data_IF_889027236960
#
_entry.id   IF_889027236960
#
_cell.length_a   1.000
_cell.length_b   1.000
_cell.length_c   1.000
_cell.angle_alpha   90.00
_cell.angle_beta   90.00
_cell.angle_gamma   90.00
#
_symmetry.space_group_name_H-M   'P 1'
#
loop_
_entity.id
_entity.type
_entity.pdbx_description
1 polymer ?
#
# COMPACT_ATOMS: atom_id res chain seq x y z
N UNK A 1 -18.32 34.14 -6.06
CA UNK A 1 -16.87 32.73 -5.54
C UNK A 1 -17.34 31.26 -5.04
N UNK A 2 -18.17 31.16 -3.91
CA UNK A 2 -17.98 30.07 -3.45
C UNK A 2 -18.37 28.73 -4.29
N UNK A 3 -19.31 28.85 -5.32
CA UNK A 3 -19.63 27.95 -6.16
C UNK A 3 -18.13 26.84 -6.86
N UNK A 4 -17.02 27.73 -7.14
CA UNK A 4 -16.38 27.54 -8.52
C UNK A 4 -15.19 26.82 -7.25
N UNK A 5 -15.26 26.79 -5.86
CA UNK A 5 -14.06 26.60 -4.88
C UNK A 5 -14.80 24.74 -4.62
N UNK A 6 -15.86 25.09 -4.57
CA UNK A 6 -16.93 23.76 -4.39
C UNK A 6 -16.77 22.14 -5.37
N UNK A 7 -17.02 23.26 -6.42
CA UNK A 7 -16.71 21.76 -7.80
C UNK A 7 -15.74 21.32 -8.00
N UNK A 8 -14.23 22.45 -7.82
CA UNK A 8 -13.02 21.71 -8.08
C UNK A 8 -12.41 20.64 -6.83
N UNK A 9 -13.45 20.92 -5.15
CA UNK A 9 -12.96 19.56 -4.31
C UNK A 9 -13.32 18.73 -4.64
N UNK A 10 -15.27 18.91 -5.11
CA UNK A 10 -15.59 17.47 -5.40
C UNK A 10 -14.83 16.55 -6.47
N UNK A 11 -14.15 17.75 -7.29
CA UNK A 11 -13.43 16.43 -8.52
C UNK A 11 -12.29 16.45 -8.42
N UNK A 12 -11.66 16.64 -7.37
CA UNK A 12 -10.08 16.46 -6.72
C UNK A 12 -10.57 15.04 -5.87
N UNK A 13 -11.94 14.69 -5.19
CA UNK A 13 -12.03 14.13 -4.11
C UNK A 13 -12.67 12.88 -5.35
N UNK A 14 -13.67 12.99 -6.60
CA UNK A 14 -13.70 11.56 -7.28
C UNK A 14 -12.76 11.07 -8.01
N UNK A 15 -11.68 12.12 -8.54
CA UNK A 15 -11.00 11.31 -8.78
C UNK A 15 -10.00 10.54 -7.83
N UNK A 16 -9.42 11.23 -6.84
CA UNK A 16 -8.74 10.26 -5.65
C UNK A 16 -9.21 8.82 -5.45
N UNK A 17 -10.83 9.05 -5.07
CA UNK A 17 -11.62 7.94 -5.02
C UNK A 17 -11.35 6.82 -6.34
N UNK A 18 -11.89 7.68 -7.34
CA UNK A 18 -11.90 6.64 -8.74
C UNK A 18 -10.49 5.91 -8.51
N UNK A 19 -9.42 6.85 -9.13
CA UNK A 19 -8.18 6.13 -8.99
C UNK A 19 -7.63 5.33 -8.01
N UNK A 20 -8.30 5.11 -6.58
CA UNK A 20 -8.45 4.21 -5.56
C UNK A 20 -9.18 2.56 -6.01
N UNK A 21 -10.40 3.03 -5.79
CA UNK A 21 -11.16 2.08 -6.57
C UNK A 21 -10.23 1.33 -7.52
N UNK A 22 -10.04 2.00 -8.95
CA UNK A 22 -9.41 1.31 -10.32
C UNK A 22 -8.08 0.70 -10.00
N UNK A 23 -7.33 1.32 -8.78
CA UNK A 23 -6.40 0.35 -8.29
C UNK A 23 -6.20 -0.46 -6.99
N UNK A 24 -7.56 -0.75 -7.07
CA UNK A 24 -8.35 -2.06 -5.95
C UNK A 24 -8.40 -2.97 -7.22
N UNK A 25 -9.11 -2.66 -8.25
CA UNK A 25 -9.93 -3.50 -8.67
C UNK A 25 -8.77 -4.16 -10.15
N UNK A 26 -7.92 -2.78 -10.54
CA UNK A 26 -6.61 -3.55 -11.26
C UNK A 26 -5.55 -4.48 -10.71
N UNK A 27 -5.68 -4.55 -8.91
CA UNK A 27 -4.61 -5.48 -8.40
C UNK A 27 -5.57 -6.55 -8.24
N UNK A 28 -7.16 -6.67 -7.51
CA UNK A 28 -7.38 -8.07 -7.84
C UNK A 28 -7.50 -8.70 -9.08
N UNK A 29 -7.39 -8.09 -10.54
CA UNK A 29 -7.44 -8.42 -11.77
C UNK A 29 -5.93 -9.41 -11.72
N UNK A 30 -5.16 -8.16 -11.92
CA UNK A 30 -3.26 -8.75 -11.89
C UNK A 30 -3.21 -9.91 -10.58
N UNK A 31 -3.86 -9.96 -9.43
CA UNK A 31 -3.24 -11.10 -8.63
C UNK A 31 -4.22 -12.19 -9.24
N UNK A 32 -5.27 -12.37 -9.28
CA UNK A 32 -6.04 -13.18 -10.08
C UNK A 32 -5.30 -14.23 -10.80
N UNK A 33 -5.12 -13.51 -12.02
CA UNK A 33 -4.11 -13.28 -13.24
C UNK A 33 -2.76 -14.27 -12.94
N UNK A 34 -2.12 -14.12 -11.80
CA UNK A 34 -0.78 -14.62 -11.61
C UNK A 34 -0.85 -15.72 -10.59
N UNK A 35 -1.92 -15.47 -9.71
CA UNK A 35 -2.00 -16.80 -9.07
C UNK A 35 -2.68 -17.88 -10.44
N UNK A 36 -3.85 -17.81 -11.25
CA UNK A 36 -4.11 -18.82 -12.14
C UNK A 36 -2.79 -19.10 -12.90
N UNK A 37 -1.65 -18.26 -13.39
CA UNK A 37 -1.06 -18.68 -14.12
C UNK A 37 0.31 -19.15 -13.21
N UNK A 38 0.68 -19.03 -12.21
CA UNK A 38 1.42 -20.06 -11.45
C UNK A 38 0.72 -21.22 -11.27
N UNK A 39 -0.75 -21.65 -10.55
CA UNK A 39 -1.24 -22.86 -10.99
C UNK A 39 -1.37 -23.37 -12.00
N UNK A 40 -1.67 -22.65 -13.32
CA UNK A 40 -1.77 -23.44 -14.64
C UNK A 40 -0.19 -24.09 -14.88
N UNK A 41 0.94 -23.27 -14.43
CA UNK A 41 2.53 -23.67 -14.74
C UNK A 41 2.91 -24.50 -13.97
N UNK A 42 2.05 -25.01 -12.88
CA UNK A 42 2.30 -26.00 -11.56
C UNK A 42 3.50 -25.67 -10.82
N UNK A 43 4.12 -24.35 -10.98
CA UNK A 43 5.19 -23.84 -10.37
C UNK A 43 4.65 -23.83 -8.42
N UNK A 44 5.98 -24.54 -7.69
CA UNK A 44 5.46 -24.56 -6.36
C UNK A 44 6.68 -22.95 -6.02
N UNK A 45 6.13 -22.24 -5.33
CA UNK A 45 6.87 -20.82 -4.93
C UNK A 45 6.76 -21.50 -3.31
N UNK A 46 8.22 -20.68 -2.77
CA UNK A 46 7.54 -20.68 -1.41
C UNK A 46 7.13 -19.52 -0.76
N UNK A 47 6.50 -19.91 0.60
CA UNK A 47 5.48 -18.88 0.96
C UNK A 47 6.49 -17.46 0.78
N UNK A 48 7.43 -16.90 0.92
CA UNK A 48 8.04 -15.90 1.09
C UNK A 48 7.80 -15.62 -0.49
N UNK A 49 8.45 -15.92 -1.42
CA UNK A 49 8.52 -15.55 -2.43
C UNK A 49 7.00 -15.29 -3.12
N UNK A 50 6.16 -15.96 -2.82
CA UNK A 50 4.82 -15.47 -3.15
C UNK A 50 4.24 -14.13 -2.18
N UNK A 51 4.45 -14.17 -1.38
CA UNK A 51 4.46 -13.10 -0.39
C UNK A 51 5.02 -11.71 -1.29
N UNK A 52 6.54 -11.88 -1.63
CA UNK A 52 7.22 -10.78 -2.56
C UNK A 52 6.77 -10.39 -3.49
N UNK A 53 6.03 -11.66 -4.56
CA UNK A 53 5.68 -11.26 -5.40
C UNK A 53 4.11 -10.75 -5.89
N UNK A 54 3.48 -11.14 -4.77
CA UNK A 54 1.80 -10.90 -4.38
C UNK A 54 2.45 -9.05 -4.12
N UNK A 55 3.35 -8.61 -3.06
CA UNK A 55 3.57 -6.96 -2.78
C UNK A 55 3.73 -6.57 -4.29
N UNK A 56 4.76 -7.10 -4.77
CA UNK A 56 5.03 -6.29 -6.10
C UNK A 56 3.60 -6.42 -7.01
N UNK A 57 3.25 -6.84 -7.49
CA UNK A 57 2.11 -7.06 -8.35
C UNK A 57 0.83 -5.91 -7.51
N UNK A 58 0.71 -6.01 -6.58
CA UNK A 58 -0.25 -4.86 -6.17
C UNK A 58 -0.13 -3.64 -5.75
N UNK A 59 1.09 -3.43 -5.62
CA UNK A 59 1.86 -1.97 -5.06
C UNK A 59 2.40 -1.26 -6.46
N UNK A 60 3.54 -1.64 -7.14
CA UNK A 60 4.24 -1.49 -8.27
C UNK A 60 3.25 -1.84 -9.31
N UNK A 61 2.49 -2.97 -9.96
CA UNK A 61 1.94 -3.05 -11.46
C UNK A 61 0.67 -2.64 -10.94
N UNK A 62 0.01 -2.84 -9.88
CA UNK A 62 -1.52 -2.10 -10.17
C UNK A 62 -1.78 -0.69 -9.49
N UNK A 63 -0.99 -0.36 -8.07
CA UNK A 63 -1.13 1.33 -8.15
C UNK A 63 -0.01 2.11 -8.70
N UNK A 64 1.46 1.58 -8.91
CA UNK A 64 2.10 2.28 -9.76
C UNK A 64 1.35 2.21 -11.16
N UNK A 65 0.87 1.61 -11.41
CA UNK A 65 0.45 1.27 -12.97
C UNK A 65 -0.62 2.70 -12.74
N UNK A 66 -1.59 2.51 -12.07
CA UNK A 66 -2.84 3.60 -12.18
C UNK A 66 -2.85 4.87 -12.16
N UNK A 67 -1.50 4.43 -11.57
CA UNK A 67 -1.16 6.38 -11.12
C UNK A 67 -0.46 6.82 -12.73
N UNK A 68 0.42 6.30 -12.69
CA UNK A 68 1.16 6.31 -14.28
C UNK A 68 0.39 6.37 -14.87
N UNK A 69 -0.70 5.57 -15.57
CA UNK A 69 -1.68 5.53 -16.70
C UNK A 69 -2.62 7.28 -16.26
N UNK A 70 -2.99 7.16 -15.29
CA UNK A 70 -3.37 8.61 -14.99
C UNK A 70 -2.11 9.92 -14.94
N UNK A 71 -1.45 9.92 -14.73
CA UNK A 71 -0.14 11.13 -15.41
C UNK A 71 -0.13 11.02 -16.55
N UNK A 72 -0.29 9.73 -17.34
CA UNK A 72 -0.07 9.81 -18.69
C UNK A 72 -1.31 10.77 -19.42
N UNK A 73 -2.32 10.33 -18.88
CA UNK A 73 -3.56 10.93 -19.28
C UNK A 73 -3.73 12.23 -19.01
N UNK A 74 -3.30 12.50 -18.21
CA UNK A 74 -3.13 14.40 -17.89
C UNK A 74 -1.97 14.81 -18.44
N UNK A 75 -1.15 14.54 -18.97
CA UNK A 75 0.22 14.97 -19.47
C UNK A 75 1.38 15.19 -18.84
N UNK A 76 1.06 14.76 -17.17
CA UNK A 76 1.59 15.23 -15.94
C UNK A 76 2.94 14.38 -16.41
N UNK A 77 4.36 14.78 -15.88
CA UNK A 77 5.18 14.04 -15.63
C UNK A 77 5.81 13.59 -14.40
N UNK A 78 6.75 12.54 -14.18
CA UNK A 78 7.04 11.71 -12.49
C UNK A 78 7.15 12.87 -11.81
N UNK A 79 7.74 14.11 -12.35
CA UNK A 79 8.20 15.33 -11.06
C UNK A 79 6.44 15.67 -10.61
N UNK A 80 5.90 15.41 -11.03
CA UNK A 80 4.64 15.64 -10.20
C UNK A 80 4.04 15.06 -8.77
N UNK A 81 4.74 13.68 -9.24
CA UNK A 81 5.11 12.79 -7.97
C UNK A 81 5.69 13.55 -6.68
N UNK A 82 6.52 14.05 -7.16
CA UNK A 82 7.66 14.57 -5.99
C UNK A 82 8.42 13.78 -5.70
N UNK A 83 8.99 12.40 -6.36
CA UNK A 83 9.31 11.32 -5.62
C UNK A 83 11.25 12.14 -6.03
N UNK A 84 11.48 12.14 -4.35
CA UNK A 84 13.17 12.65 -3.80
C UNK A 84 13.68 11.37 -3.15
N UNK A 85 14.73 11.35 -2.72
CA UNK A 85 15.69 10.95 -2.23
C UNK A 85 15.46 11.66 -0.52
N UNK A 86 15.17 10.98 0.34
CA UNK A 86 15.01 11.22 1.51
C UNK A 86 16.33 11.60 2.00
N UNK A 87 16.06 12.75 3.12
CA UNK A 87 17.59 13.43 3.90
C UNK A 87 17.52 12.66 5.21
N UNK A 88 18.46 12.49 5.74
CA UNK A 88 18.30 12.29 7.07
C UNK A 88 17.54 12.35 8.01
N UNK A 89 17.20 13.82 7.96
CA UNK A 89 15.91 14.36 8.59
C UNK A 89 14.71 13.74 8.00
N UNK A 90 13.97 13.23 7.03
CA UNK A 90 13.13 12.84 6.55
C UNK A 90 12.91 11.36 7.37
N UNK A 91 14.32 10.66 7.25
CA UNK A 91 14.30 9.18 8.07
C UNK A 91 13.92 9.22 9.42
N UNK A 92 14.67 10.06 10.20
CA UNK A 92 14.31 9.94 11.31
C UNK A 92 12.97 10.72 11.88
N UNK A 93 12.23 11.78 11.12
CA UNK A 93 10.84 12.11 11.13
C UNK A 93 9.75 10.74 10.71
N UNK A 94 10.27 10.04 9.92
CA UNK A 94 9.53 9.02 9.74
C UNK A 94 9.81 7.84 10.29
N UNK A 95 11.02 7.54 11.10
CA UNK A 95 11.18 6.75 11.88
C UNK A 95 10.53 6.74 13.50
N UNK A 96 10.60 8.17 14.11
CA UNK A 96 9.72 8.87 14.85
C UNK A 96 7.95 8.85 15.02
N UNK A 97 7.91 8.80 13.29
CA UNK A 97 6.35 8.31 13.33
C UNK A 97 5.71 7.50 13.02
N UNK A 98 6.97 5.91 12.72
CA UNK A 98 6.65 5.03 13.51
C UNK A 98 6.69 4.17 14.57
N UNK A 99 7.27 4.90 15.50
CA UNK A 99 7.10 4.22 16.63
C UNK A 99 6.19 4.65 17.38
N UNK A 100 5.85 5.98 16.96
CA UNK A 100 4.30 6.55 17.57
C UNK A 100 3.05 5.63 17.42
N UNK A 101 3.34 5.80 16.30
CA UNK A 101 2.24 4.42 15.14
C UNK A 101 2.23 3.24 16.08
N UNK A 102 3.04 3.00 16.14
CA UNK A 102 3.57 1.13 16.87
C UNK A 102 2.96 1.67 18.28
N UNK A 103 3.31 2.83 19.30
CA UNK A 103 2.69 3.07 20.51
C UNK A 103 1.16 2.93 20.48
N UNK A 104 0.86 4.19 19.48
CA UNK A 104 -0.82 4.04 19.56
C UNK A 104 -1.14 2.99 19.38
N UNK A 105 -1.04 1.69 18.47
CA UNK A 105 -1.55 0.28 17.59
C UNK A 105 -1.30 -0.17 19.46
N UNK A 106 -0.49 -0.17 19.84
CA UNK A 106 -0.11 -1.21 20.98
C UNK A 106 -1.12 -0.65 22.33
N UNK A 107 -1.55 0.53 22.48
CA UNK A 107 -2.19 0.99 23.18
C UNK A 107 -4.31 0.93 23.22
N UNK A 108 -3.94 0.99 21.31
CA UNK A 108 -5.50 0.86 21.08
C UNK A 108 -5.93 -0.83 21.00
N UNK A 109 -4.58 -1.58 20.89
CA UNK A 109 -4.79 -3.10 21.57
C UNK A 109 -5.39 -3.50 23.10
N UNK A 110 -4.33 -3.19 23.54
CA UNK A 110 -4.76 -3.11 24.98
C UNK A 110 -6.15 -3.08 25.87
N UNK A 111 -6.66 -1.78 24.98
CA UNK A 111 -7.93 -0.97 25.20
C UNK A 111 -8.89 -2.38 24.83
N UNK A 112 -8.46 -2.67 23.02
CA UNK A 112 -10.06 -3.71 22.81
C UNK A 112 -9.81 -4.94 23.50
N UNK A 113 -8.60 -5.22 23.52
CA UNK A 113 -8.89 -7.17 24.51
C UNK A 113 -9.40 -6.35 25.93
N UNK A 114 -9.12 -5.53 26.59
CA UNK A 114 -9.83 -5.18 28.10
C UNK A 114 -11.08 -4.71 27.94
N UNK A 115 -11.52 -4.57 26.29
CA UNK A 115 -13.16 -4.03 26.33
C UNK A 115 -13.65 -5.11 26.05
N UNK A 116 -13.07 -6.59 26.02
CA UNK A 116 -13.26 -7.94 25.73
C UNK A 116 -13.94 -7.73 24.00
N UNK A 117 -13.37 -7.25 23.15
CA UNK A 117 -14.38 -7.12 21.75
C UNK A 117 -13.56 -7.58 20.79
N UNK A 118 -14.42 -8.66 19.93
CA UNK A 118 -14.00 -9.67 19.34
C UNK A 118 -13.02 -8.68 18.05
N UNK A 119 -11.95 -9.12 17.57
CA UNK A 119 -11.15 -8.32 16.66
C UNK A 119 -11.07 -9.02 15.21
N UNK A 120 -11.39 -8.43 13.81
CA UNK A 120 -10.75 -9.23 13.04
C UNK A 120 -9.21 -10.33 12.80
N UNK A 121 -9.17 -11.64 12.76
CA UNK A 121 -7.76 -11.73 12.57
C UNK A 121 -7.33 -11.21 11.87
N UNK A 122 -5.91 -10.82 11.69
CA UNK A 122 -4.96 -10.38 10.70
C UNK A 122 -3.70 -11.18 10.25
N UNK A 123 -4.42 -11.39 8.82
CA UNK A 123 -3.43 -12.98 8.12
C UNK A 123 -1.60 -12.40 8.29
N UNK A 124 -1.63 -11.27 8.16
CA UNK A 124 -0.06 -11.35 7.80
C UNK A 124 0.78 -10.85 9.53
N UNK A 125 -0.23 -10.63 10.94
CA UNK A 125 0.09 -11.47 12.33
C UNK A 125 0.21 -12.74 12.67
N UNK A 126 -1.26 -13.40 11.81
CA UNK A 126 -0.60 -15.17 12.45
C UNK A 126 0.33 -15.12 11.49
N UNK A 127 0.74 -15.32 10.15
CA UNK A 127 1.92 -15.57 9.24
C UNK A 127 3.18 -15.27 10.52
N UNK A 128 3.59 -14.11 10.86
CA UNK A 128 4.35 -14.16 11.63
C UNK A 128 4.73 -14.71 12.57
N UNK A 129 3.59 -15.07 13.24
CA UNK A 129 3.39 -15.63 14.62
C UNK A 129 3.63 -17.21 14.23
N UNK A 130 3.61 -18.14 13.21
CA UNK A 130 3.83 -19.23 12.51
C UNK A 130 5.61 -18.91 12.37
N UNK A 131 5.90 -18.21 11.56
CA UNK A 131 6.99 -18.20 10.49
C UNK A 131 7.49 -16.72 11.36
N UNK A 132 8.29 -16.67 12.17
CA UNK A 132 8.96 -14.62 12.89
C UNK A 132 9.79 -14.01 11.67
N UNK A 133 10.41 -15.70 10.95
CA UNK A 133 11.40 -15.24 9.74
C UNK A 133 11.17 -14.46 8.68
N UNK A 134 9.44 -14.17 8.05
CA UNK A 134 8.65 -13.88 7.38
C UNK A 134 9.09 -12.05 8.07
N UNK A 135 9.20 -11.51 8.89
CA UNK A 135 9.20 -10.10 9.54
C UNK A 135 10.85 -9.43 8.96
N UNK A 136 12.23 -10.72 8.96
CA UNK A 136 12.81 -10.16 8.03
C UNK A 136 12.54 -9.84 6.62
N UNK A 137 11.39 -10.31 5.91
CA UNK A 137 11.18 -9.60 4.40
C UNK A 137 9.88 -8.94 4.52
N UNK A 138 8.94 -8.84 5.18
CA UNK A 138 7.65 -7.94 5.38
C UNK A 138 8.23 -6.74 5.87
N UNK A 139 8.77 -6.30 6.75
CA UNK A 139 9.57 -5.30 7.33
C UNK A 139 10.59 -4.34 6.08
N UNK A 140 11.41 -5.34 5.51
CA UNK A 140 11.87 -4.07 4.22
C UNK A 140 11.06 -3.96 3.27
N UNK A 141 10.10 -4.45 3.22
CA UNK A 141 9.19 -4.84 1.89
C UNK A 141 7.97 -3.49 2.77
N UNK A 142 7.83 -3.31 3.67
CA UNK A 142 6.63 -2.41 3.86
C UNK A 142 7.38 -1.20 3.65
N UNK A 143 8.51 -0.61 3.46
CA UNK A 143 9.64 0.63 3.59
C UNK A 143 10.12 0.40 1.96
N UNK A 144 10.11 -0.43 0.93
CA UNK A 144 10.54 -0.26 -0.07
C UNK A 144 9.71 -0.59 -1.06
N UNK A 145 8.53 -1.23 -1.32
CA UNK A 145 7.44 -1.80 -1.21
C UNK A 145 5.91 -1.23 -1.64
N UNK A 146 5.71 -1.74 0.35
CA UNK A 146 4.58 -1.38 0.20
C UNK A 146 3.96 0.68 0.50
N UNK A 147 5.15 1.28 0.99
CA UNK A 147 5.31 2.54 1.10
C UNK A 147 4.84 3.72 -0.23
N UNK A 148 6.04 2.73 -0.85
CA UNK A 148 6.03 4.00 -2.19
C UNK A 148 4.97 3.76 -3.44
N UNK A 149 4.53 2.37 -3.48
CA UNK A 149 3.77 2.75 -3.77
C UNK A 149 2.37 2.76 -3.58
N UNK A 150 1.48 3.07 -1.98
CA UNK A 150 0.88 3.59 -1.82
C UNK A 150 1.07 5.15 -1.89
N UNK A 151 2.23 5.60 -1.75
CA UNK A 151 2.65 6.99 -1.77
C UNK A 151 2.42 7.39 -3.11
N UNK A 152 2.67 6.51 -4.21
CA UNK A 152 2.47 7.15 -5.46
C UNK A 152 1.20 7.01 -5.69
N UNK A 153 0.21 5.76 -5.64
CA UNK A 153 -1.45 6.37 -6.09
C UNK A 153 -2.08 7.14 -5.09
N UNK A 154 -2.03 7.10 -4.16
CA UNK A 154 -2.53 8.25 -2.73
C UNK A 154 -2.17 9.65 -3.00
N UNK A 155 -0.89 10.09 -3.33
CA UNK A 155 -0.25 11.05 -2.83
C UNK A 155 -0.10 11.81 -4.34
N UNK A 156 0.37 11.09 -5.11
CA UNK A 156 0.59 11.32 -6.42
C UNK A 156 -0.70 11.52 -7.30
N UNK A 157 -1.87 11.31 -6.83
CA UNK A 157 -2.79 11.97 -7.61
C UNK A 157 -4.38 12.49 -6.81
#
# INVERSE_FOLDING_TARGET
>A
MSNVTQSSKLRALGVGVGAGLAGILVSLVLVLMVVSGIQLLGVQLSAVVTIVLMLFVNQYLSFGGVALGYLQYRGLSLDYIGVRVPSLRDLLVAFGGYLAAFGLVTVAGVVIQALDTPTAQNTTAQMAQETPEILFVLIPASFLIIGPGEEILFRGI
#
